data_IF_247989469663
#
_entry.id   IF_247989469663
#
_cell.length_a   1.000
_cell.length_b   1.000
_cell.length_c   1.000
_cell.angle_alpha   90.00
_cell.angle_beta   90.00
_cell.angle_gamma   90.00
#
_symmetry.space_group_name_H-M   'P 1'
#
loop_
_entity.id
_entity.type
_entity.pdbx_description
1 polymer ?
#
# COMPACT_ATOMS: atom_id res chain seq x y z
N UNK A 1 22.56 13.87 36.85
CA UNK A 1 22.48 14.79 35.52
C UNK A 1 22.43 12.79 34.92
N UNK A 2 20.96 13.16 34.18
CA UNK A 2 20.22 12.27 33.44
C UNK A 2 21.29 11.62 32.41
N UNK A 3 20.90 9.95 32.33
CA UNK A 3 21.48 9.46 31.39
C UNK A 3 20.44 9.51 29.98
N UNK A 4 21.78 9.97 28.85
CA UNK A 4 21.51 10.50 27.82
C UNK A 4 21.85 9.27 26.70
N UNK A 5 22.82 8.58 27.01
CA UNK A 5 23.20 7.41 25.94
C UNK A 5 22.70 6.35 25.35
N UNK A 6 22.09 5.87 26.43
CA UNK A 6 21.55 4.48 26.18
C UNK A 6 20.48 4.78 25.28
N UNK A 7 20.03 5.80 24.55
CA UNK A 7 19.04 6.27 23.45
C UNK A 7 19.32 5.73 21.96
N UNK A 8 20.16 6.01 21.57
CA UNK A 8 21.01 5.86 20.47
C UNK A 8 20.89 4.12 19.72
N UNK A 9 21.20 3.05 20.53
CA UNK A 9 21.41 1.90 20.62
C UNK A 9 20.23 1.16 20.59
N UNK A 10 19.32 1.89 21.62
CA UNK A 10 17.54 1.26 21.65
C UNK A 10 16.28 1.76 20.36
N UNK A 11 17.23 2.94 19.74
CA UNK A 11 16.49 3.40 18.82
C UNK A 11 16.93 2.86 17.33
N UNK A 12 18.06 2.46 17.30
CA UNK A 12 18.47 1.46 16.04
C UNK A 12 18.16 -0.10 15.71
N UNK A 13 17.52 -0.34 16.98
CA UNK A 13 16.50 -1.94 17.82
C UNK A 13 15.22 -2.07 17.43
N UNK A 14 14.84 -0.42 17.44
CA UNK A 14 13.16 0.28 16.90
C UNK A 14 13.25 0.26 15.59
N UNK A 15 14.11 -0.58 14.29
CA UNK A 15 13.64 -0.59 13.44
C UNK A 15 12.83 -1.87 13.52
N UNK A 16 11.56 -1.70 13.94
CA UNK A 16 10.23 -2.08 13.26
C UNK A 16 9.48 -1.35 12.46
N UNK A 17 10.18 -1.06 10.99
CA UNK A 17 10.25 -0.91 9.89
C UNK A 17 10.43 -2.30 9.54
N UNK A 18 9.43 -3.04 8.90
CA UNK A 18 9.95 -4.24 8.10
C UNK A 18 10.83 -3.29 6.89
N UNK A 19 12.12 -3.57 6.86
CA UNK A 19 12.87 -3.49 6.17
C UNK A 19 11.94 -3.94 4.32
N UNK A 20 11.79 -2.70 4.24
CA UNK A 20 11.13 -2.95 2.84
C UNK A 20 12.36 -3.75 1.65
N UNK A 21 11.81 -4.87 1.78
CA UNK A 21 12.75 -5.30 0.44
C UNK A 21 12.81 -5.18 -0.86
N UNK A 22 13.98 -5.50 -1.28
CA UNK A 22 14.27 -4.68 -2.37
C UNK A 22 13.43 -4.86 -3.78
N UNK A 23 12.61 -4.00 -3.91
CA UNK A 23 11.05 -3.42 -4.67
C UNK A 23 10.20 -4.28 -4.35
N UNK A 24 9.74 -3.73 -3.53
CA UNK A 24 8.36 -4.29 -3.31
C UNK A 24 7.41 -3.70 -4.01
N UNK A 25 7.49 -4.91 -5.80
CA UNK A 25 6.15 -4.87 -6.81
C UNK A 25 4.78 -5.34 -5.97
N UNK A 26 4.69 -4.15 -5.23
CA UNK A 26 2.88 -4.65 -5.03
C UNK A 26 2.64 -4.81 -6.31
N UNK A 27 2.59 -5.65 -6.71
CA UNK A 27 1.40 -5.93 -7.81
C UNK A 27 0.05 -5.76 -7.61
N UNK A 28 -0.12 -4.79 -8.51
CA UNK A 28 -1.20 -4.25 -8.81
C UNK A 28 -2.82 -5.95 -8.98
N UNK A 29 -2.76 -6.29 -7.57
CA UNK A 29 -3.94 -7.53 -7.65
C UNK A 29 -5.03 -7.23 -8.87
N UNK A 30 -5.53 -8.32 -9.63
CA UNK A 30 -6.11 -7.98 -10.99
C UNK A 30 -7.52 -7.52 -10.37
N UNK A 31 -8.28 -7.92 -9.27
CA UNK A 31 -9.08 -8.10 -8.66
C UNK A 31 -9.33 -6.28 -8.05
N UNK A 32 -8.25 -5.02 -8.42
CA UNK A 32 -8.44 -3.88 -8.11
C UNK A 32 -8.33 -3.16 -9.07
N UNK A 33 -7.93 -4.24 -10.45
CA UNK A 33 -8.21 -3.09 -11.94
C UNK A 33 -9.57 -2.39 -12.31
N UNK A 34 -10.47 -3.25 -11.64
CA UNK A 34 -11.36 -2.95 -12.08
C UNK A 34 -12.23 -1.84 -11.40
N UNK A 35 -10.86 -1.84 -10.22
CA UNK A 35 -11.45 -0.45 -9.06
C UNK A 35 -11.34 0.74 -9.70
N UNK A 36 -9.83 0.94 -10.45
CA UNK A 36 -9.38 2.31 -11.21
C UNK A 36 -10.11 2.60 -12.11
N UNK A 37 -10.10 4.47 -11.93
CA UNK A 37 -10.70 5.15 -12.79
C UNK A 37 -10.29 5.02 -14.18
N UNK A 38 -11.21 4.92 -15.36
CA UNK A 38 -10.85 4.63 -16.87
C UNK A 38 -10.75 5.99 -17.36
N UNK A 39 -9.89 6.51 -18.20
CA UNK A 39 -9.98 7.43 -19.19
C UNK A 39 -10.01 7.45 -20.83
N UNK A 40 -11.26 7.82 -21.46
CA UNK A 40 -11.37 7.14 -22.74
C UNK A 40 -10.84 8.39 -23.69
N UNK A 41 -10.36 9.12 -23.34
CA UNK A 41 -10.26 10.32 -24.06
C UNK A 41 -11.26 11.01 -24.88
N UNK A 42 -12.14 11.09 -24.57
CA UNK A 42 -13.54 11.77 -25.18
C UNK A 42 -13.33 12.98 -24.75
N UNK A 43 -14.24 13.62 -25.85
CA UNK A 43 -14.38 15.00 -25.76
C UNK A 43 -15.40 15.64 -24.72
N UNK A 44 -14.26 16.69 -23.85
CA UNK A 44 -15.04 16.62 -22.37
C UNK A 44 -14.74 15.82 -21.02
N UNK A 45 -13.87 14.37 -21.74
CA UNK A 45 -12.53 14.48 -20.06
C UNK A 45 -11.53 15.23 -20.06
N UNK A 46 -11.29 15.65 -18.89
CA UNK A 46 -10.54 16.53 -18.29
C UNK A 46 -9.14 15.13 -17.94
N UNK A 47 -7.72 15.56 -18.53
CA UNK A 47 -7.12 14.58 -18.44
C UNK A 47 -6.29 15.08 -16.85
N UNK A 48 -6.27 16.30 -16.61
CA UNK A 48 -5.82 16.90 -15.27
C UNK A 48 -6.88 16.08 -13.81
N UNK A 49 -8.09 16.30 -14.29
CA UNK A 49 -9.22 15.71 -13.21
C UNK A 49 -8.89 14.31 -12.94
N UNK A 50 -8.58 13.74 -14.07
CA UNK A 50 -7.92 12.11 -14.50
C UNK A 50 -7.31 11.73 -13.70
N UNK A 51 -5.97 12.25 -13.82
CA UNK A 51 -4.93 12.34 -12.48
C UNK A 51 -4.84 12.37 -11.34
N UNK A 52 -5.91 12.94 -10.92
CA UNK A 52 -6.03 13.85 -9.38
C UNK A 52 -6.82 12.37 -8.87
N UNK A 53 -8.04 11.89 -9.51
CA UNK A 53 -8.71 10.86 -9.22
C UNK A 53 -8.20 9.44 -9.28
N UNK A 54 -6.89 9.28 -10.38
CA UNK A 54 -6.66 8.05 -10.17
C UNK A 54 -5.32 7.82 -8.91
N UNK A 55 -4.84 8.83 -8.88
CA UNK A 55 -4.05 9.31 -7.20
C UNK A 55 -4.61 8.76 -6.30
N UNK A 56 -6.03 9.55 -5.73
CA UNK A 56 -6.71 9.14 -5.24
C UNK A 56 -6.99 7.82 -4.78
N UNK A 57 -6.95 7.18 -5.61
CA UNK A 57 -7.56 5.78 -6.00
C UNK A 57 -6.11 5.01 -6.08
N UNK A 58 -5.18 5.38 -6.13
CA UNK A 58 -3.69 4.70 -6.62
C UNK A 58 -3.57 4.73 -4.83
N UNK A 59 -3.62 5.59 -4.06
CA UNK A 59 -3.58 5.84 -2.69
C UNK A 59 -4.12 5.06 -1.66
N UNK A 60 -5.40 4.87 -2.07
CA UNK A 60 -6.32 4.05 -1.46
C UNK A 60 -6.12 2.87 -1.29
N UNK A 61 -5.82 2.30 -2.99
CA UNK A 61 -4.94 0.50 -2.97
C UNK A 61 -3.55 0.65 -1.94
N UNK A 62 -3.25 1.40 -1.92
CA UNK A 62 -1.45 1.23 -1.29
C UNK A 62 -2.26 1.05 0.20
N UNK A 63 -2.70 1.77 0.62
CA UNK A 63 -3.00 2.24 2.36
C UNK A 63 -3.71 1.05 2.73
N UNK A 64 -4.82 0.27 1.64
CA UNK A 64 -5.83 -0.59 1.68
C UNK A 64 -5.24 -1.91 2.76
N UNK A 65 -4.07 -2.55 3.00
CA UNK A 65 -3.42 -3.32 3.46
C UNK A 65 -3.68 -3.11 5.28
N UNK A 66 -2.61 -1.33 4.98
CA UNK A 66 -2.82 -0.86 6.36
C UNK A 66 -3.52 -0.29 6.65
N UNK A 67 -4.93 -0.39 6.27
CA UNK A 67 -6.19 -0.39 7.23
C UNK A 67 -7.02 -1.37 7.65
N UNK A 68 -6.43 -2.38 7.00
CA UNK A 68 -7.19 -4.15 8.10
C UNK A 68 -6.26 -4.49 9.30
N UNK A 69 -6.93 -4.82 10.12
CA UNK A 69 -6.41 -5.15 11.34
C UNK A 69 -6.90 -7.00 11.82
N UNK A 70 -6.40 -7.54 12.42
CA UNK A 70 -6.65 -9.18 12.63
C UNK A 70 -6.70 -9.41 12.17
N UNK A 71 -7.97 -10.63 12.31
CA UNK A 71 -7.78 -11.65 11.00
C UNK A 71 -8.31 -11.34 9.87
N UNK A 72 -8.51 -9.81 9.38
CA UNK A 72 -8.81 -9.55 7.93
C UNK A 72 -7.60 -9.15 7.10
N UNK A 73 -6.85 -8.91 8.02
CA UNK A 73 -5.20 -8.50 7.21
C UNK A 73 -4.79 -9.75 6.99
N UNK A 74 -4.73 -11.02 8.19
CA UNK A 74 -4.07 -12.16 7.74
C UNK A 74 -4.75 -12.92 6.08
N UNK A 75 -5.86 -12.69 6.11
CA UNK A 75 -7.53 -13.10 4.96
C UNK A 75 -6.64 -12.37 3.67
N UNK A 76 -5.83 -11.07 3.80
CA UNK A 76 -5.65 -10.53 2.53
C UNK A 76 -3.88 -10.86 2.84
N UNK A 77 -3.47 -11.29 3.38
CA UNK A 77 -2.17 -11.95 3.06
C UNK A 77 -2.15 -13.77 3.01
N UNK A 78 -3.00 -14.29 2.94
CA UNK A 78 -3.24 -15.29 2.82
C UNK A 78 -3.97 -15.86 0.95
N UNK A 79 -4.49 -14.62 0.98
CA UNK A 79 -5.29 -14.73 -0.63
C UNK A 79 -4.54 -15.42 -1.76
N UNK A 80 -2.67 -15.15 -1.86
CA UNK A 80 -2.20 -15.75 -3.39
C UNK A 80 -2.54 -17.20 -2.83
N UNK A 81 -2.42 -17.95 -1.72
CA UNK A 81 -2.63 -19.54 -1.75
C UNK A 81 -4.47 -19.95 -1.82
N UNK A 82 -5.06 -18.94 -2.12
CA UNK A 82 -6.50 -19.19 -2.46
C UNK A 82 -6.98 -19.19 -3.96
N UNK A 83 -6.14 -18.44 -4.69
CA UNK A 83 -6.45 -18.04 -6.24
C UNK A 83 -5.37 -18.82 -7.18
N UNK A 84 -4.64 -20.10 -6.65
CA UNK A 84 -3.59 -20.87 -7.38
C UNK A 84 -4.14 -21.84 -7.80
N UNK A 85 -5.54 -22.22 -7.23
CA UNK A 85 -5.68 -23.71 -7.82
C UNK A 85 -6.77 -23.31 -8.66
#
# INVERSE_FOLDING_TARGET
MENNDRTLKELATLDVYPQLEPAQTYELKSRFIHLLPKFHGLPGEDPHKHLKEFHVEYVKMKAFPFSLDGATKDWLYLQPLLFNT
#
